data_IF_321572514726
#
_entry.id   IF_321572514726
#
_cell.length_a   1.000
_cell.length_b   1.000
_cell.length_c   1.000
_cell.angle_alpha   90.00
_cell.angle_beta   90.00
_cell.angle_gamma   90.00
#
_symmetry.space_group_name_H-M   'P 1'
#
loop_
_entity.id
_entity.type
_entity.pdbx_description
1 polymer ?
#
# COMPACT_ATOMS: atom_id res chain seq x y z
N UNK A 1 -4.20 4.82 27.29
CA UNK A 1 -5.27 4.54 26.76
C UNK A 1 -4.58 3.46 26.07
N UNK A 2 -5.56 2.42 26.31
CA UNK A 2 -5.30 0.98 25.49
C UNK A 2 -5.43 0.48 24.20
N UNK A 3 -4.33 0.07 23.61
CA UNK A 3 -4.04 -0.09 22.61
C UNK A 3 -4.85 -1.86 22.22
N UNK A 4 -5.74 -2.25 21.90
CA UNK A 4 -5.95 -3.27 21.84
C UNK A 4 -5.32 -3.92 20.91
N UNK A 5 -4.68 -5.11 20.96
CA UNK A 5 -4.23 -6.13 19.54
C UNK A 5 -4.74 -6.66 19.64
N UNK A 6 -5.24 -7.15 18.34
CA UNK A 6 -6.03 -7.33 16.75
C UNK A 6 -6.18 -9.02 16.48
N UNK A 7 -6.31 -9.85 16.26
CA UNK A 7 -6.09 -11.16 15.79
C UNK A 7 -6.52 -11.18 14.68
N UNK A 8 -5.58 -12.31 13.98
CA UNK A 8 -5.32 -12.03 12.32
C UNK A 8 -6.71 -12.37 11.43
N UNK A 9 -7.62 -12.64 12.88
CA UNK A 9 -9.14 -12.97 11.91
C UNK A 9 -9.83 -11.47 12.00
N UNK A 10 -9.57 -10.30 12.63
CA UNK A 10 -10.36 -9.33 12.94
C UNK A 10 -9.30 -8.73 11.72
N UNK A 11 -8.39 -8.32 11.62
CA UNK A 11 -7.68 -8.03 10.69
C UNK A 11 -7.74 -7.93 9.08
N UNK A 12 -8.34 -9.57 9.15
CA UNK A 12 -9.07 -10.08 7.81
C UNK A 12 -10.26 -9.49 7.77
N UNK A 13 -11.41 -8.86 8.73
CA UNK A 13 -12.51 -8.88 8.82
C UNK A 13 -12.08 -7.19 7.82
N UNK A 14 -11.88 -6.40 8.81
CA UNK A 14 -10.95 -4.88 8.36
C UNK A 14 -10.74 -4.63 7.69
N UNK A 15 -9.35 -5.70 6.76
CA UNK A 15 -9.39 -5.28 5.10
C UNK A 15 -9.90 -6.34 4.68
N UNK A 16 -11.03 -6.44 4.88
CA UNK A 16 -12.12 -7.61 4.05
C UNK A 16 -11.41 -8.22 2.76
N UNK A 17 -10.04 -8.72 3.63
CA UNK A 17 -9.15 -9.73 3.13
C UNK A 17 -9.58 -11.16 3.76
N UNK A 18 -9.10 -12.42 3.07
CA UNK A 18 -9.43 -13.86 3.56
C UNK A 18 -8.27 -14.10 4.94
N UNK A 19 -8.68 -14.85 6.21
CA UNK A 19 -7.71 -15.36 6.92
C UNK A 19 -6.12 -15.70 6.82
N UNK A 20 -6.26 -16.85 5.50
CA UNK A 20 -5.16 -17.21 4.65
C UNK A 20 -3.99 -16.12 4.16
N UNK A 21 -4.81 -15.24 3.68
CA UNK A 21 -4.07 -13.60 3.08
C UNK A 21 -3.72 -13.09 3.80
N UNK A 22 -4.29 -12.67 5.38
CA UNK A 22 -3.70 -11.89 6.49
C UNK A 22 -2.72 -12.93 7.01
N UNK A 23 -2.43 -13.95 7.45
CA UNK A 23 -1.52 -14.90 7.61
C UNK A 23 0.08 -14.98 7.08
N UNK A 24 -0.79 -14.82 5.75
CA UNK A 24 0.89 -15.01 4.49
C UNK A 24 1.05 -13.64 4.51
N UNK A 25 0.38 -12.45 4.92
CA UNK A 25 0.86 -11.32 4.29
C UNK A 25 1.39 -10.70 6.24
N UNK A 26 1.17 -11.46 7.05
CA UNK A 26 1.78 -11.45 8.53
C UNK A 26 3.23 -11.95 8.15
N UNK A 27 3.53 -13.20 7.28
CA UNK A 27 4.57 -13.85 7.30
C UNK A 27 5.44 -13.22 6.34
N UNK A 28 5.21 -13.04 5.59
CA UNK A 28 5.38 -12.15 4.81
C UNK A 28 6.35 -10.47 5.19
N UNK A 29 5.74 -10.09 6.28
CA UNK A 29 6.22 -8.77 7.00
C UNK A 29 5.38 -7.64 5.97
N UNK A 30 4.06 -8.38 5.27
CA UNK A 30 3.57 -7.14 4.37
C UNK A 30 2.88 -6.53 5.11
N UNK A 31 2.22 -6.49 6.24
CA UNK A 31 0.67 -6.07 7.61
C UNK A 31 2.16 -6.14 8.36
N UNK A 32 2.34 -4.98 9.91
CA UNK A 32 2.78 -4.94 10.72
C UNK A 32 2.10 -5.77 11.70
N UNK A 33 2.64 -6.52 12.55
CA UNK A 33 2.69 -7.87 13.21
C UNK A 33 3.44 -8.72 13.98
N UNK A 34 2.88 -8.83 15.23
CA UNK A 34 4.19 -9.53 15.98
C UNK A 34 3.65 -10.80 16.23
N UNK A 35 4.88 -11.91 16.74
CA UNK A 35 4.09 -12.85 17.13
C UNK A 35 4.87 -13.18 18.49
N UNK A 36 3.43 -13.46 19.10
CA UNK A 36 3.90 -13.61 20.59
C UNK A 36 3.04 -14.44 20.83
N UNK A 37 3.93 -15.75 21.74
CA UNK A 37 3.31 -17.24 22.18
C UNK A 37 3.24 -17.81 21.51
N UNK A 38 3.28 -17.87 20.11
CA UNK A 38 2.70 -18.92 18.56
C UNK A 38 1.93 -18.18 18.06
N UNK A 39 1.20 -16.97 18.42
CA UNK A 39 -0.15 -16.21 17.71
C UNK A 39 0.60 -15.00 16.82
N UNK A 40 -0.34 -14.67 15.79
CA UNK A 40 0.04 -13.39 15.62
C UNK A 40 -1.14 -12.37 16.16
N UNK A 41 -0.19 -11.08 16.67
CA UNK A 41 -0.70 -10.30 17.21
C UNK A 41 -0.92 -8.99 16.26
N UNK A 42 -1.82 -8.14 16.29
CA UNK A 42 -1.52 -6.82 15.32
C UNK A 42 -1.74 -5.51 16.36
N UNK A 43 -1.25 -4.59 16.44
CA UNK A 43 -1.65 -3.26 16.76
C UNK A 43 -2.71 -2.91 16.25
N UNK A 44 -3.74 -1.98 16.99
CA UNK A 44 -4.87 -1.47 15.90
C UNK A 44 -4.05 -0.10 15.08
N UNK A 45 -3.18 0.87 16.10
CA UNK A 45 -2.88 2.09 15.52
C UNK A 45 -2.11 1.88 14.50
N UNK A 46 -1.18 0.70 14.74
CA UNK A 46 -0.25 0.69 13.86
C UNK A 46 -0.76 0.12 12.18
N UNK A 47 -1.69 -0.77 12.58
CA UNK A 47 -2.74 -1.38 11.00
C UNK A 47 -3.33 -0.06 10.84
N UNK A 48 -4.07 0.84 11.04
CA UNK A 48 -4.40 1.94 10.66
C UNK A 48 -3.19 3.39 10.05
N UNK A 49 -2.02 3.35 10.91
CA UNK A 49 -1.00 4.07 10.13
C UNK A 49 -0.53 3.10 8.94
N UNK A 50 0.01 1.53 8.78
CA UNK A 50 0.11 1.38 7.79
C UNK A 50 -0.72 1.29 6.44
N UNK A 51 -2.23 1.38 6.71
CA UNK A 51 -3.22 1.84 5.36
C UNK A 51 -3.44 3.41 5.38
N UNK A 52 -2.97 4.00 5.96
CA UNK A 52 -2.88 5.80 5.39
C UNK A 52 -1.11 5.60 4.98
N UNK A 53 -0.26 5.10 5.45
CA UNK A 53 0.84 5.00 4.59
C UNK A 53 0.82 4.57 3.43
N UNK A 54 0.23 2.83 3.20
CA UNK A 54 -0.12 2.86 1.84
C UNK A 54 -0.95 3.33 0.55
N UNK A 55 -1.81 4.04 1.23
CA UNK A 55 -2.95 4.84 0.42
C UNK A 55 -2.30 5.77 0.14
N UNK A 56 -0.94 6.63 0.26
CA UNK A 56 -0.39 7.88 -0.04
C UNK A 56 0.77 7.37 -1.24
N UNK A 57 1.53 6.05 -1.08
CA UNK A 57 3.16 5.42 -2.12
C UNK A 57 1.93 5.01 -3.29
N UNK A 58 0.49 4.78 -3.13
CA UNK A 58 -0.42 4.56 -3.81
C UNK A 58 -0.46 5.81 -5.62
N UNK A 59 -0.47 6.80 -4.84
CA UNK A 59 -1.33 8.21 -5.06
C UNK A 59 -0.17 9.01 -5.50
N UNK A 60 1.53 8.75 -5.42
CA UNK A 60 2.63 9.32 -5.62
C UNK A 60 3.10 8.89 -7.11
N UNK A 61 3.23 6.85 -7.01
CA UNK A 61 3.25 6.39 -8.16
C UNK A 61 2.61 6.64 -9.40
N UNK A 62 1.06 6.69 -9.07
CA UNK A 62 0.21 7.72 -10.21
C UNK A 62 0.50 8.74 -11.01
N UNK A 63 0.53 9.89 -9.67
CA UNK A 63 0.85 11.17 -10.44
C UNK A 63 2.45 11.26 -11.42
N UNK A 64 3.11 10.54 -10.61
CA UNK A 64 4.76 10.01 -11.47
C UNK A 64 4.48 9.71 -12.60
N UNK A 65 3.57 8.40 -12.54
CA UNK A 65 3.70 8.12 -14.02
C UNK A 65 2.95 8.72 -15.09
N UNK A 66 1.79 9.70 -14.89
CA UNK A 66 0.63 9.91 -15.02
C UNK A 66 1.79 11.90 -16.05
N UNK A 67 2.71 11.88 -15.13
CA UNK A 67 3.56 13.56 -15.42
C UNK A 67 4.18 12.85 -16.78
N UNK A 68 4.70 11.81 -17.16
CA UNK A 68 5.86 11.32 -17.31
C UNK A 68 5.60 11.10 -18.86
N UNK A 69 3.92 10.32 -18.87
CA UNK A 69 3.33 10.22 -19.95
C UNK A 69 3.04 11.39 -20.55
N UNK A 70 2.63 12.13 -19.95
CA UNK A 70 1.90 13.48 -20.45
C UNK A 70 3.51 14.31 -20.89
N UNK A 71 4.60 14.25 -20.55
CA UNK A 71 5.85 15.16 -21.06
C UNK A 71 6.42 14.51 -22.18
N UNK A 72 6.28 13.19 -22.19
CA UNK A 72 6.65 12.27 -23.31
C UNK A 72 5.95 12.33 -24.43
N UNK A 73 4.68 12.67 -24.15
CA UNK A 73 3.43 12.89 -25.87
C UNK A 73 3.90 14.47 -26.10
N UNK A 74 4.21 15.59 -24.98
CA UNK A 74 4.49 16.96 -25.44
C UNK A 74 5.56 17.25 -26.41
N UNK A 75 6.55 15.98 -26.07
CA UNK A 75 8.39 16.62 -26.50
C UNK A 75 7.96 15.72 -28.08
N UNK A 76 6.65 14.98 -28.45
CA UNK A 76 6.55 14.15 -30.09
C UNK A 76 5.52 15.54 -31.04
N UNK A 77 4.92 16.13 -30.75
CA UNK A 77 4.36 17.15 -30.98
C UNK A 77 5.30 18.33 -31.65
N UNK A 78 6.60 18.80 -31.43
CA UNK A 78 7.14 19.99 -31.49
C UNK A 78 8.12 19.79 -32.17
N UNK A 79 8.54 19.06 -33.37
CA UNK A 79 9.60 18.47 -34.26
C UNK A 79 9.01 18.20 -35.66
N UNK A 80 8.60 19.19 -36.26
CA UNK A 80 8.39 19.05 -37.93
C UNK A 80 8.31 20.72 -38.20
N UNK A 81 8.90 21.23 -38.08
CA UNK A 81 9.03 22.94 -39.00
C UNK A 81 10.22 22.37 -39.50
N UNK A 82 10.61 22.78 -41.07
CA UNK A 82 11.61 23.15 -41.60
C UNK A 82 12.06 22.02 -42.44
N UNK A 83 11.65 21.72 -43.71
CA UNK A 83 12.57 22.00 -44.95
C UNK A 83 11.31 21.99 -46.49
N UNK A 84 11.37 22.96 -47.21
CA UNK A 84 12.61 24.12 -47.65
C UNK A 84 11.63 24.59 -49.13
#
# INVERSE_FOLDING_TARGET
MTDPLLTPAEVADRLSLSNGAVTRALREGRIPGYKILGAWRVSCTELEDWIESRRVDSRQSESDFLSEVRERRAASVGSSSSIG
#
